data_IF_106558556390
#
_entry.id   IF_106558556390
#
_cell.length_a   1.000
_cell.length_b   1.000
_cell.length_c   1.000
_cell.angle_alpha   90.00
_cell.angle_beta   90.00
_cell.angle_gamma   90.00
#
_symmetry.space_group_name_H-M   'P 1'
#
loop_
_entity.id
_entity.type
_entity.pdbx_description
1 polymer ?
#
# COMPACT_ATOMS: atom_id res chain seq x y z
N UNK A 1 14.70 -29.65 26.84
CA UNK A 1 13.50 -28.85 27.43
C UNK A 1 12.88 -27.91 26.35
N UNK A 2 11.75 -28.62 25.62
CA UNK A 2 11.99 -27.65 24.25
C UNK A 2 10.67 -26.77 24.42
N UNK A 3 10.95 -25.61 23.56
CA UNK A 3 9.84 -24.48 23.05
C UNK A 3 8.83 -24.36 23.43
N UNK A 4 8.83 -22.68 23.72
CA UNK A 4 7.73 -21.41 23.94
C UNK A 4 8.22 -20.68 22.87
N UNK A 5 7.29 -20.16 21.78
CA UNK A 5 7.30 -19.84 20.62
C UNK A 5 6.21 -18.31 21.18
N UNK A 6 6.60 -17.06 20.99
CA UNK A 6 5.13 -15.91 21.40
C UNK A 6 5.41 -14.59 21.18
N UNK A 7 5.16 -14.23 20.01
CA UNK A 7 5.36 -12.61 19.76
C UNK A 7 6.18 -12.10 18.64
N UNK A 8 6.23 -13.12 17.49
CA UNK A 8 6.74 -12.18 16.22
C UNK A 8 5.24 -11.49 15.72
N UNK A 9 4.67 -10.56 15.81
CA UNK A 9 3.81 -9.95 15.27
C UNK A 9 4.27 -9.33 13.83
N UNK A 10 4.77 -10.35 13.09
CA UNK A 10 5.28 -9.66 11.73
C UNK A 10 4.39 -10.35 10.19
N UNK A 11 3.63 -9.15 10.85
CA UNK A 11 2.44 -9.75 9.72
C UNK A 11 3.79 -8.87 7.97
N UNK A 12 3.65 -10.62 7.38
CA UNK A 12 4.67 -10.37 5.92
C UNK A 12 5.66 -9.61 5.29
N UNK A 13 5.96 -10.47 5.11
CA UNK A 13 6.69 -10.90 4.14
C UNK A 13 8.64 -10.18 3.84
N UNK A 14 9.48 -10.76 4.07
CA UNK A 14 10.43 -10.78 3.40
C UNK A 14 10.45 -10.36 1.76
N UNK A 15 10.43 -9.53 0.87
CA UNK A 15 10.79 -8.83 -0.12
C UNK A 15 11.28 -7.90 -0.45
N UNK A 16 12.82 -7.46 -0.08
CA UNK A 16 13.89 -7.01 -0.82
C UNK A 16 13.58 -5.95 -1.68
N UNK A 17 13.48 -5.24 -1.41
CA UNK A 17 14.45 -3.88 -2.67
C UNK A 17 14.32 -2.54 -1.99
N UNK A 18 15.45 -1.44 -1.79
CA UNK A 18 16.44 -1.57 -1.20
C UNK A 18 16.28 -0.51 -0.38
N UNK A 19 16.96 0.41 0.68
CA UNK A 19 16.87 1.57 1.18
C UNK A 19 17.42 2.89 0.47
N UNK A 20 16.32 3.50 -0.54
CA UNK A 20 16.31 4.13 -1.12
C UNK A 20 15.74 5.57 -0.75
N UNK A 21 16.76 6.40 0.05
CA UNK A 21 16.63 7.56 1.08
C UNK A 21 15.65 8.29 0.68
N UNK A 22 15.51 8.56 -0.80
CA UNK A 22 14.12 9.56 -1.47
C UNK A 22 12.87 8.81 -1.24
N UNK A 23 12.63 7.42 -0.87
CA UNK A 23 11.61 7.00 -0.34
C UNK A 23 10.69 7.18 0.60
N UNK A 24 11.92 6.77 1.91
CA UNK A 24 11.82 7.44 3.13
C UNK A 24 11.14 8.49 3.47
N UNK A 25 12.44 9.74 2.75
CA UNK A 25 11.87 11.27 2.93
C UNK A 25 10.70 11.24 2.40
N UNK A 26 9.85 10.77 1.18
CA UNK A 26 8.76 10.80 0.55
C UNK A 26 7.61 10.60 1.48
N UNK A 27 7.97 9.14 2.58
CA UNK A 27 6.97 8.67 3.15
C UNK A 27 6.62 9.53 4.51
N UNK A 28 8.27 9.95 4.84
CA UNK A 28 8.18 11.10 5.83
C UNK A 28 7.15 12.29 5.72
N UNK A 29 7.70 12.88 5.14
CA UNK A 29 6.72 14.40 4.68
C UNK A 29 5.28 13.86 3.94
N UNK A 30 4.89 12.79 3.24
CA UNK A 30 3.63 12.69 3.76
C UNK A 30 2.72 12.27 4.86
N UNK A 31 3.65 11.44 5.97
CA UNK A 31 3.21 11.39 7.35
C UNK A 31 3.34 12.55 8.11
N UNK A 32 3.62 13.44 7.68
CA UNK A 32 4.00 15.11 8.38
C UNK A 32 2.71 15.83 7.92
N UNK A 33 2.28 15.67 7.17
CA UNK A 33 1.06 16.16 5.75
C UNK A 33 -0.37 15.63 6.44
N UNK A 34 0.06 14.20 6.65
CA UNK A 34 -1.17 13.10 7.16
C UNK A 34 -1.46 13.79 8.66
N UNK A 35 -0.16 14.30 9.49
CA UNK A 35 -0.69 14.64 10.83
C UNK A 35 -0.72 16.09 11.41
N UNK A 36 -0.73 16.94 10.32
CA UNK A 36 -1.32 18.16 10.07
C UNK A 36 -3.27 18.09 9.27
N UNK A 37 -3.07 17.30 8.54
CA UNK A 37 -4.70 16.55 7.83
C UNK A 37 -4.66 15.36 7.77
N UNK A 38 -5.28 14.64 9.04
CA UNK A 38 -5.50 13.00 8.87
C UNK A 38 -6.63 12.60 7.78
N UNK A 39 -7.38 13.43 7.61
CA UNK A 39 -8.27 13.10 6.30
C UNK A 39 -7.88 13.28 4.62
N UNK A 40 -7.03 13.39 4.73
CA UNK A 40 -6.06 14.21 3.45
C UNK A 40 -6.12 13.19 2.40
N UNK A 41 -6.87 12.67 1.79
CA UNK A 41 -7.41 11.75 0.82
C UNK A 41 -5.84 11.62 -0.17
N UNK A 42 -5.75 12.79 -0.69
CA UNK A 42 -4.77 12.84 -1.59
C UNK A 42 -3.00 12.64 -1.19
N UNK A 43 -3.01 13.04 -0.37
CA UNK A 43 -1.82 12.53 0.91
C UNK A 43 -1.48 10.90 0.72
N UNK A 44 -2.73 10.26 1.38
CA UNK A 44 -3.01 8.84 1.33
C UNK A 44 -2.24 7.96 0.14
N UNK A 45 -3.25 8.59 -1.19
CA UNK A 45 -3.35 7.73 -2.55
C UNK A 45 -1.89 8.26 -2.93
N UNK A 46 -1.16 9.17 -2.62
CA UNK A 46 0.54 9.39 -2.99
C UNK A 46 1.09 8.13 -2.74
N UNK A 47 0.74 7.99 -0.90
CA UNK A 47 1.43 7.11 -0.28
C UNK A 47 1.51 5.81 -0.81
N UNK A 48 0.13 5.13 -1.21
CA UNK A 48 -0.56 4.42 -1.93
C UNK A 48 0.42 4.23 -3.38
N UNK A 49 0.54 4.78 -3.73
CA UNK A 49 0.93 5.15 -5.28
C UNK A 49 2.81 4.74 -5.22
N UNK A 50 3.74 5.71 -4.08
CA UNK A 50 5.10 4.86 -3.75
C UNK A 50 5.14 3.51 -3.54
N UNK A 51 3.98 2.97 -2.42
CA UNK A 51 4.07 1.39 -2.39
C UNK A 51 3.37 0.88 -3.80
N UNK A 52 3.21 1.00 -4.56
CA UNK A 52 3.03 0.28 -6.12
C UNK A 52 4.37 0.80 -7.04
N UNK A 53 5.38 1.51 -6.70
CA UNK A 53 6.61 1.90 -7.08
C UNK A 53 7.43 1.20 -6.47
N UNK A 54 7.40 0.45 -5.30
CA UNK A 54 7.70 -0.14 -4.54
C UNK A 54 7.90 -1.77 -4.32
N UNK A 55 6.97 -2.10 -5.73
CA UNK A 55 6.49 -3.26 -6.38
C UNK A 55 5.85 -4.10 -5.33
N UNK A 56 4.81 -3.36 -4.41
CA UNK A 56 4.35 -3.70 -3.04
C UNK A 56 2.89 -3.24 -3.42
N UNK A 57 2.28 -4.31 -4.22
CA UNK A 57 0.82 -4.05 -4.54
C UNK A 57 -0.32 -4.01 -3.35
N UNK A 58 0.40 -5.10 -2.65
CA UNK A 58 -0.58 -5.85 -1.38
C UNK A 58 -0.76 -4.45 -0.43
N UNK A 59 0.21 -4.00 0.19
CA UNK A 59 0.15 -2.36 1.16
C UNK A 59 -0.65 -1.68 0.25
N UNK A 60 -0.35 -1.16 -0.61
CA UNK A 60 -0.90 0.09 -1.72
C UNK A 60 -2.29 -0.72 -1.56
N UNK A 61 -2.83 -1.29 -1.61
CA UNK A 61 -4.69 -1.86 -1.60
C UNK A 61 -5.23 -1.89 -0.38
N UNK A 62 -4.22 -1.99 0.69
CA UNK A 62 -4.60 -1.52 1.99
C UNK A 62 -5.43 -0.29 2.20
N UNK A 63 -4.57 0.68 1.55
CA UNK A 63 -4.44 2.43 1.33
C UNK A 63 -5.44 2.79 0.52
N UNK A 64 -5.44 2.03 -0.69
CA UNK A 64 -6.65 2.35 -1.21
C UNK A 64 -7.97 1.99 -1.15
N UNK A 65 -7.89 1.00 -0.19
CA UNK A 65 -9.33 0.58 0.03
C UNK A 65 -9.72 1.70 1.61
N UNK A 66 -9.04 2.22 2.50
CA UNK A 66 -9.71 2.95 3.15
C UNK A 66 -9.56 4.41 2.70
N UNK A 67 -9.12 4.31 1.79
CA UNK A 67 -9.63 6.00 0.67
C UNK A 67 -10.79 5.69 -0.10
N UNK A 68 -11.26 4.81 -0.71
CA UNK A 68 -12.51 4.05 -0.69
C UNK A 68 -13.74 3.54 -0.26
N UNK A 69 -13.28 3.35 1.74
CA UNK A 69 -13.84 3.44 2.64
C UNK A 69 -14.89 4.72 3.15
N UNK A 70 -13.55 6.07 3.23
CA UNK A 70 -14.21 7.39 3.28
C UNK A 70 -15.01 7.86 2.35
N UNK A 71 -14.55 7.91 1.03
CA UNK A 71 -14.84 8.38 -0.47
C UNK A 71 -15.00 7.54 -1.29
N UNK A 72 -15.87 6.27 -1.40
CA UNK A 72 -16.70 5.52 -2.39
C UNK A 72 -16.86 5.90 -3.70
N UNK A 73 -16.74 6.94 -4.34
CA UNK A 73 -16.67 7.74 -5.13
C UNK A 73 -15.63 8.22 -6.11
N UNK A 74 -14.11 7.74 -5.35
CA UNK A 74 -12.90 8.04 -5.29
C UNK A 74 -12.31 7.53 -6.49
N UNK A 75 -12.13 8.15 -7.56
CA UNK A 75 -12.11 7.49 -8.90
C UNK A 75 -10.41 6.77 -8.73
N UNK A 76 -9.30 7.78 -8.48
CA UNK A 76 -7.83 7.59 -8.28
C UNK A 76 -7.79 6.31 -7.29
N UNK A 77 -8.31 6.05 -6.34
CA UNK A 77 -8.46 4.86 -5.76
C UNK A 77 -9.18 3.70 -6.15
N UNK A 78 -10.28 3.90 -7.08
CA UNK A 78 -10.50 2.88 -7.77
C UNK A 78 -9.49 2.13 -9.03
N UNK A 79 -8.99 2.76 -9.20
CA UNK A 79 -7.72 3.08 -9.97
C UNK A 79 -6.69 2.22 -9.80
N UNK A 80 -6.30 2.53 -8.57
CA UNK A 80 -4.55 2.31 -7.79
C UNK A 80 -5.60 1.02 -7.66
N UNK A 81 -6.72 0.33 -6.98
CA UNK A 81 -7.09 -0.59 -6.84
C UNK A 81 -7.38 -1.56 -8.00
N UNK A 82 -7.31 -1.18 -9.00
CA UNK A 82 -7.39 -2.17 -10.22
C UNK A 82 -6.14 -1.96 -10.86
N UNK A 83 -5.33 -1.73 -10.72
CA UNK A 83 -3.50 -1.73 -10.88
C UNK A 83 -2.73 -2.54 -10.14
N UNK A 84 -3.45 -2.58 -8.85
CA UNK A 84 -2.90 -3.43 -7.53
C UNK A 84 -3.07 -4.79 -8.08
N UNK A 85 -4.72 -4.90 -8.08
CA UNK A 85 -5.07 -6.65 -8.51
C UNK A 85 -4.88 -6.91 -9.73
N UNK A 86 -4.16 -6.33 -10.96
CA UNK A 86 -3.97 -6.52 -12.02
C UNK A 86 -2.47 -7.44 -11.99
N UNK A 87 -1.65 -6.78 -11.22
CA UNK A 87 -0.56 -7.06 -10.67
C UNK A 87 -0.54 -8.39 -9.91
N UNK A 88 -1.18 -8.47 -9.02
CA UNK A 88 -1.52 -9.50 -8.29
C UNK A 88 -1.99 -10.44 -8.37
N UNK A 89 -3.41 -10.62 -9.55
CA UNK A 89 -4.40 -11.67 -10.52
C UNK A 89 -2.83 -11.91 -11.26
N UNK A 90 -2.29 -13.48 -11.71
CA UNK A 90 -2.31 -13.73 -12.20
C UNK A 90 -2.93 -13.39 -13.24
N UNK A 91 -2.30 -13.71 -15.05
CA UNK A 91 -3.70 -12.91 -15.64
C UNK A 91 -5.02 -13.85 -15.94
N UNK A 92 -5.58 -13.74 -15.92
CA UNK A 92 -6.84 -14.87 -16.24
C UNK A 92 -7.14 -14.16 -17.67
N UNK A 93 -6.58 -15.76 -18.23
CA UNK A 93 -6.61 -15.91 -19.52
C UNK A 93 -7.73 -16.36 -19.50
N UNK A 94 -8.80 -14.88 -20.11
CA UNK A 94 -10.19 -15.24 -20.84
C UNK A 94 -9.96 -16.07 -21.76
N UNK A 95 -9.76 -16.88 -21.68
CA UNK A 95 -10.17 -17.89 -22.88
C UNK A 95 -11.71 -17.93 -23.27
N UNK A 96 -12.14 -17.08 -24.26
CA UNK A 96 -12.63 -17.19 -24.95
C UNK A 96 -12.97 -17.45 -26.18
#
# INVERSE_FOLDING_TARGET
>A
MATTIGSLGEPSSSRRNPPNEEWTIRISQLQETLAIGPADIATRSELATLLEQLDQPDEALLHWNAILSCDPNNLQAREGVARCRSRMLPPRQSNR
#
